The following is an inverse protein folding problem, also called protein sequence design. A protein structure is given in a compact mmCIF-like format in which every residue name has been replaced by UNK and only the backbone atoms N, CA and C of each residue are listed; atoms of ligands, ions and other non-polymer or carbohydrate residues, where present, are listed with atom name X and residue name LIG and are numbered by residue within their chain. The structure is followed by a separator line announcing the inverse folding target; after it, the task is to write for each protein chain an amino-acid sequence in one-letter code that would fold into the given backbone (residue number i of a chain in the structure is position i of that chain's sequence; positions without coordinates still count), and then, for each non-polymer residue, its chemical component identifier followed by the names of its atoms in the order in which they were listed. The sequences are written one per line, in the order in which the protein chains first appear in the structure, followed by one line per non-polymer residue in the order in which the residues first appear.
data_IF_208898632666
#
_entry.id   IF_208898632666
#
_cell.length_a   1.000
_cell.length_b   1.000
_cell.length_c   1.000
_cell.angle_alpha   90.00
_cell.angle_beta   90.00
_cell.angle_gamma   90.00
#
_symmetry.space_group_name_H-M   'P 1'
#
loop_
_entity.id
_entity.type
_entity.pdbx_description
1 polymer ?
#
# COMPACT_ATOMS: atom_id res chain seq x y z
N UNK A 1 -5.19 -1.95 -29.79
CA UNK A 1 -5.69 -2.01 -28.61
C UNK A 1 -6.81 -2.59 -27.79
N UNK A 2 -6.38 -3.49 -26.93
CA UNK A 2 -7.01 -4.90 -25.98
C UNK A 2 -7.48 -4.39 -25.13
N UNK A 3 -8.35 -2.96 -25.05
CA UNK A 3 -9.11 -2.82 -24.75
C UNK A 3 -10.57 -2.68 -24.75
N UNK A 4 -11.14 -3.80 -23.98
CA UNK A 4 -12.48 -4.06 -24.34
C UNK A 4 -13.41 -3.85 -22.92
N UNK A 5 -14.61 -3.25 -23.05
CA UNK A 5 -15.57 -2.37 -22.51
C UNK A 5 -16.42 -3.57 -22.07
N UNK A 6 -16.77 -4.37 -20.81
CA UNK A 6 -16.87 -4.95 -20.41
C UNK A 6 -18.43 -4.73 -19.80
N UNK A 7 -19.56 -5.61 -20.15
CA UNK A 7 -20.97 -5.85 -19.44
C UNK A 7 -20.70 -6.93 -18.31
N UNK A 8 -21.42 -6.60 -17.24
CA UNK A 8 -21.29 -6.91 -15.96
C UNK A 8 -23.11 -7.31 -15.65
N UNK A 9 -23.50 -8.45 -14.80
CA UNK A 9 -22.70 -8.97 -14.16
C UNK A 9 -21.71 -10.26 -15.06
N UNK A 10 -20.99 -10.55 -15.24
CA UNK A 10 -20.15 -12.48 -15.93
C UNK A 10 -21.23 -13.13 -15.59
N UNK A 11 -21.48 -14.01 -16.70
CA UNK A 11 -22.18 -14.85 -16.43
C UNK A 11 -21.89 -16.24 -17.03
N UNK A 12 -21.89 -17.63 -15.89
CA UNK A 12 -21.61 -18.87 -16.15
C UNK A 12 -22.56 -19.43 -17.43
N UNK A 13 -21.61 -19.93 -18.45
CA UNK A 13 -22.71 -21.10 -19.28
C UNK A 13 -22.37 -22.61 -19.30
N UNK A 14 -23.53 -23.16 -19.29
CA UNK A 14 -23.25 -24.29 -18.98
C UNK A 14 -24.55 -25.45 -19.33
N UNK A 15 -24.52 -26.87 -19.77
CA UNK A 15 -25.04 -27.67 -20.55
C UNK A 15 -26.69 -27.08 -19.87
N UNK A 16 -26.95 -26.94 -18.86
CA UNK A 16 -28.52 -26.30 -18.45
C UNK A 16 -29.00 -25.07 -18.77
N UNK A 17 -27.69 -24.01 -19.03
CA UNK A 17 -28.20 -22.61 -19.30
C UNK A 17 -26.87 -21.47 -19.01
N UNK A 18 -27.73 -20.33 -19.04
CA UNK A 18 -26.50 -18.96 -18.49
C UNK A 18 -27.04 -18.51 -17.06
N UNK A 19 -26.32 -18.12 -16.44
CA UNK A 19 -26.81 -17.68 -14.76
C UNK A 19 -25.67 -16.53 -14.65
N UNK A 20 -26.08 -15.77 -13.68
CA UNK A 20 -24.85 -14.71 -13.57
C UNK A 20 -24.14 -15.23 -12.68
N UNK A 21 -22.81 -14.52 -12.49
CA UNK A 21 -21.86 -15.05 -10.96
C UNK A 21 -21.32 -13.81 -10.02
N UNK A 22 -21.38 -13.85 -9.23
CA UNK A 22 -20.37 -12.53 -8.30
C UNK A 22 -18.77 -13.11 -8.85
N UNK A 23 -18.46 -11.70 -8.27
CA UNK A 23 -16.72 -11.91 -8.51
C UNK A 23 -15.85 -12.96 -7.93
N UNK A 24 -16.41 -13.62 -6.87
CA UNK A 24 -15.20 -14.26 -6.36
C UNK A 24 -15.32 -15.61 -6.97
N UNK A 25 -16.80 -16.21 -7.56
CA UNK A 25 -16.97 -17.13 -8.03
C UNK A 25 -16.22 -17.09 -9.99
N UNK A 26 -16.38 -15.94 -10.53
CA UNK A 26 -15.44 -15.21 -11.40
C UNK A 26 -13.91 -15.47 -11.26
N UNK A 27 -13.46 -15.42 -10.68
CA UNK A 27 -12.30 -15.00 -10.05
C UNK A 27 -11.63 -16.42 -10.03
N UNK A 28 -12.17 -17.51 -8.94
CA UNK A 28 -11.87 -18.80 -8.91
C UNK A 28 -11.78 -19.41 -9.96
N UNK A 29 -12.88 -19.37 -10.92
CA UNK A 29 -12.86 -20.25 -12.72
C UNK A 29 -12.12 -19.98 -13.30
N UNK A 30 -11.64 -18.52 -13.24
CA UNK A 30 -10.31 -17.68 -13.79
C UNK A 30 -9.23 -19.00 -13.44
N UNK A 31 -8.63 -18.67 -12.44
CA UNK A 31 -7.42 -18.89 -11.56
C UNK A 31 -7.68 -21.10 -11.96
N UNK A 32 -8.80 -21.34 -11.42
CA UNK A 32 -8.97 -22.64 -11.89
C UNK A 32 -8.46 -23.61 -13.33
N UNK A 33 -8.73 -22.62 -14.03
CA UNK A 33 -8.48 -22.51 -15.64
C UNK A 33 -7.23 -23.05 -16.07
N UNK A 34 -6.65 -21.68 -15.44
CA UNK A 34 -5.41 -21.17 -15.27
C UNK A 34 -4.53 -22.48 -14.67
N UNK A 35 -4.54 -22.54 -13.82
CA UNK A 35 -3.99 -23.50 -12.68
C UNK A 35 -4.04 -25.06 -13.49
N UNK A 36 -5.29 -25.43 -14.09
CA UNK A 36 -5.41 -26.68 -15.06
C UNK A 36 -4.55 -26.62 -16.33
N UNK A 37 -4.32 -25.60 -16.93
CA UNK A 37 -3.53 -25.39 -18.28
C UNK A 37 -2.83 -24.82 -18.17
N UNK A 38 -1.61 -24.64 -17.09
CA UNK A 38 -0.43 -23.65 -17.06
C UNK A 38 0.27 -25.13 -15.66
N UNK A 39 -0.76 -26.22 -15.34
CA UNK A 39 -0.01 -27.19 -14.46
C UNK A 39 0.33 -26.16 -13.04
N UNK A 40 0.04 -25.06 -12.51
CA UNK A 40 0.51 -25.09 -11.55
C UNK A 40 0.35 -25.03 -10.34
N UNK A 41 1.34 -24.76 -9.26
CA UNK A 41 1.15 -25.24 -7.97
C UNK A 41 -0.21 -24.70 -7.27
N UNK A 42 -0.77 -25.71 -6.34
CA UNK A 42 -2.26 -25.63 -5.89
C UNK A 42 -2.09 -24.35 -4.80
N UNK A 43 -1.00 -24.35 -4.28
CA UNK A 43 -0.80 -23.35 -2.89
C UNK A 43 -0.50 -21.83 -3.61
N UNK A 44 0.70 -21.99 -4.84
CA UNK A 44 0.30 -20.61 -5.41
C UNK A 44 -0.82 -20.37 -5.52
N UNK A 45 -1.70 -20.80 -6.59
CA UNK A 45 -2.78 -20.44 -7.15
C UNK A 45 -4.05 -20.06 -5.75
N UNK A 46 -4.04 -20.76 -4.88
CA UNK A 46 -4.96 -20.24 -3.53
C UNK A 46 -3.99 -19.01 -2.87
N UNK A 47 -3.04 -19.07 -2.54
CA UNK A 47 -2.22 -17.35 -2.30
C UNK A 47 -2.46 -16.38 -3.35
N UNK A 48 -2.77 -16.58 -4.61
CA UNK A 48 -2.89 -15.55 -5.58
C UNK A 48 -4.34 -15.46 -5.15
N UNK A 49 -5.72 -16.25 -5.34
CA UNK A 49 -6.88 -15.86 -5.17
C UNK A 49 -7.01 -15.10 -4.12
N UNK A 50 -6.29 -15.69 -3.01
CA UNK A 50 -6.86 -14.79 -1.81
C UNK A 50 -6.19 -13.25 -1.82
N UNK A 51 -5.51 -13.08 -2.60
CA UNK A 51 -4.77 -11.87 -2.64
C UNK A 51 -5.68 -10.73 -3.35
N UNK A 52 -6.03 -11.16 -4.55
CA UNK A 52 -7.00 -10.64 -5.52
C UNK A 52 -8.01 -10.44 -4.83
N UNK A 53 -8.98 -11.45 -4.06
CA UNK A 53 -10.05 -11.29 -2.85
C UNK A 53 -9.81 -10.04 -2.06
N UNK A 54 -8.78 -10.14 -1.21
CA UNK A 54 -8.47 -9.00 -0.41
C UNK A 54 -8.26 -7.72 -0.98
N UNK A 55 -7.60 -7.76 -2.41
CA UNK A 55 -7.25 -6.22 -3.20
C UNK A 55 -8.85 -5.87 -3.41
N UNK A 56 -10.01 -6.82 -4.03
CA UNK A 56 -11.37 -6.72 -4.27
C UNK A 56 -11.91 -5.91 -2.64
N UNK A 57 -12.05 -6.51 -2.11
CA UNK A 57 -12.72 -5.91 -0.48
C UNK A 57 -11.88 -4.77 -0.58
N UNK A 58 -10.79 -4.51 -0.40
CA UNK A 58 -10.29 -2.89 -0.23
C UNK A 58 -10.79 -2.09 -1.21
N UNK A 59 -10.38 -2.28 -2.00
CA UNK A 59 -10.82 -1.35 -3.61
C UNK A 59 -12.23 -0.79 -2.67
N UNK A 60 -13.45 -1.70 -2.26
CA UNK A 60 -14.59 -1.51 -1.93
C UNK A 60 -14.94 -0.43 -0.53
N UNK A 61 -13.60 -0.85 0.56
CA UNK A 61 -13.72 0.04 1.40
C UNK A 61 -13.30 0.98 0.99
N UNK A 62 -11.95 1.42 0.27
CA UNK A 62 -12.02 2.71 0.30
C UNK A 62 -12.36 3.64 -0.64
N UNK A 63 -13.42 2.87 -1.85
CA UNK A 63 -14.42 3.36 -2.38
C UNK A 63 -15.53 3.93 -1.35
N UNK A 64 -15.77 3.23 -0.10
CA UNK A 64 -17.19 3.56 0.77
C UNK A 64 -16.50 4.47 1.66
N UNK A 65 -15.13 4.70 2.58
CA UNK A 65 -14.60 5.29 3.10
C UNK A 65 -14.54 6.67 2.19
N UNK A 66 -13.93 6.90 0.93
CA UNK A 66 -13.84 8.38 0.39
C UNK A 66 -14.86 8.73 -0.15
N UNK A 67 -15.31 9.23 0.55
CA UNK A 67 -16.87 10.54 0.36
C UNK A 67 -16.55 11.37 -0.95
N UNK A 68 -15.01 11.62 -0.83
CA UNK A 68 -14.67 12.82 -1.79
C UNK A 68 -14.25 12.27 -3.16
N UNK A 69 -14.38 10.80 -3.79
CA UNK A 69 -14.44 10.49 -4.33
C UNK A 69 -15.08 10.85 -5.87
N UNK A 70 -16.10 11.02 -5.82
CA UNK A 70 -16.78 12.01 -6.87
C UNK A 70 -16.16 13.26 -6.68
N UNK A 71 -16.11 14.04 -6.24
CA UNK A 71 -15.63 15.46 -6.54
C UNK A 71 -14.37 15.55 -7.05
N UNK A 72 -13.30 14.50 -6.38
CA UNK A 72 -12.07 13.89 -7.26
C UNK A 72 -11.95 14.13 -8.70
N UNK A 73 -12.96 13.77 -9.39
CA UNK A 73 -13.16 13.39 -10.53
C UNK A 73 -13.74 15.03 -11.51
N UNK A 74 -13.90 15.76 -10.46
CA UNK A 74 -14.64 17.15 -10.92
C UNK A 74 -13.66 18.34 -11.12
N UNK A 75 -12.45 18.00 -11.16
CA UNK A 75 -11.44 19.40 -10.75
C UNK A 75 -9.77 18.61 -11.02
N UNK A 76 -9.13 19.65 -11.64
CA UNK A 76 -7.88 19.42 -11.41
C UNK A 76 -7.32 18.98 -10.17
N UNK A 77 -6.60 18.17 -10.33
CA UNK A 77 -5.92 17.55 -8.87
C UNK A 77 -4.56 18.12 -8.45
N UNK A 78 -4.28 18.51 -7.32
CA UNK A 78 -3.12 18.31 -7.13
C UNK A 78 -1.85 16.77 -6.95
N UNK A 79 -0.97 17.15 -6.45
CA UNK A 79 0.34 15.66 -6.68
C UNK A 79 -0.34 15.27 -6.12
N UNK A 80 -0.74 15.49 -4.50
CA UNK A 80 -0.87 14.67 -3.65
C UNK A 80 -2.81 13.85 -3.47
N UNK A 81 -3.47 15.14 -4.10
CA UNK A 81 -4.85 14.13 -4.33
C UNK A 81 -4.88 13.39 -5.51
N UNK A 82 -3.95 13.40 -6.58
CA UNK A 82 -3.34 12.47 -7.46
C UNK A 82 -3.07 11.09 -7.14
N UNK A 83 -1.91 11.18 -6.55
CA UNK A 83 -2.15 10.03 -5.83
C UNK A 83 -2.77 9.33 -5.07
N UNK A 84 -3.31 9.69 -4.06
CA UNK A 84 -4.23 9.23 -3.11
C UNK A 84 -5.74 8.76 -3.80
N UNK A 85 -5.98 9.65 -5.63
CA UNK A 85 -7.04 8.96 -5.94
C UNK A 85 -6.85 7.90 -7.06
N UNK A 86 -5.84 7.44 -6.89
CA UNK A 86 -5.59 5.95 -7.69
C UNK A 86 -6.32 5.17 -6.76
N UNK A 87 -7.88 4.68 -6.59
CA UNK A 87 -8.09 3.66 -5.57
C UNK A 87 -8.39 2.20 -6.39
N UNK A 88 -8.26 2.36 -7.82
CA UNK A 88 -8.54 0.85 -8.00
C UNK A 88 -7.23 0.15 -8.45
N UNK A 89 -6.26 1.35 -8.53
CA UNK A 89 -4.44 0.55 -8.90
C UNK A 89 -4.26 0.40 -9.99
N UNK A 90 -2.96 -0.33 -10.24
CA UNK A 90 -2.92 -0.81 -11.84
C UNK A 90 -3.98 -1.77 -12.36
N UNK A 91 -4.58 -0.69 -13.87
CA UNK A 91 -5.56 -1.57 -14.47
C UNK A 91 -5.27 -3.08 -14.87
N UNK A 92 -4.38 -3.56 -14.78
CA UNK A 92 -3.85 -5.08 -15.78
C UNK A 92 -3.65 -5.88 -14.29
N UNK A 93 -3.11 -5.39 -13.34
CA UNK A 93 -2.75 -6.38 -12.38
C UNK A 93 -4.30 -6.53 -11.72
N UNK A 94 -4.04 -8.00 -10.98
CA UNK A 94 -5.49 -8.91 -10.73
C UNK A 94 -5.31 -8.42 -8.99
N UNK A 95 -4.47 -8.21 -8.20
CA UNK A 95 -4.40 -7.53 -6.72
C UNK A 95 -3.90 -6.51 -6.69
N UNK A 96 -4.35 -5.68 -7.20
CA UNK A 96 -3.34 -4.03 -7.31
C UNK A 96 -3.77 -3.44 -5.82
N UNK A 97 -4.08 -3.73 -4.82
CA UNK A 97 -4.61 -3.53 -3.70
C UNK A 97 -4.77 -4.77 -2.67
N UNK A 98 -4.05 -5.14 -3.18
CA UNK A 98 -3.56 -6.19 -1.94
C UNK A 98 -2.51 -5.68 -0.69
N UNK A 99 -2.21 -5.56 0.14
CA UNK A 99 -1.59 -4.76 1.20
C UNK A 99 -0.77 -5.57 2.56
N UNK A 100 -0.81 -6.82 2.33
CA UNK A 100 -0.01 -7.28 3.76
C UNK A 100 1.33 -6.94 3.56
N UNK A 101 1.79 -5.93 5.05
CA UNK A 101 1.18 -6.91 6.34
C UNK A 101 -0.03 -6.16 7.13
N UNK A 102 -0.50 -5.23 6.29
CA UNK A 102 -1.25 -4.19 7.15
C UNK A 102 -2.70 -5.29 7.07
N UNK A 103 -2.86 -4.87 8.47
CA UNK A 103 -4.22 -5.37 9.08
C UNK A 103 -5.30 -4.36 8.29
N UNK A 104 -6.95 -4.47 8.32
CA UNK A 104 -7.66 -3.24 7.82
C UNK A 104 -7.56 -2.31 8.70
N UNK A 105 -7.30 -2.33 9.85
CA UNK A 105 -6.87 -0.87 10.77
C UNK A 105 -5.76 0.21 10.65
N UNK A 106 -4.43 -0.34 10.09
CA UNK A 106 -3.05 -0.33 9.46
C UNK A 106 -3.42 -0.10 8.02
N UNK A 107 -4.39 -0.35 7.39
CA UNK A 107 -4.50 -0.04 5.71
C UNK A 107 -5.34 1.44 5.94
N UNK A 108 -6.15 1.13 6.77
CA UNK A 108 -7.02 2.45 6.98
C UNK A 108 -6.19 3.60 7.11
N UNK A 109 -5.08 3.37 8.55
CA UNK A 109 -4.33 4.93 9.05
C UNK A 109 -2.90 4.78 8.22
N UNK A 110 -2.66 3.44 7.03
CA UNK A 110 -0.97 4.30 6.48
C UNK A 110 -1.46 4.01 4.92
N UNK A 111 -2.27 3.34 4.55
CA UNK A 111 -2.44 3.41 3.05
C UNK A 111 -2.94 4.64 1.70
N UNK A 112 -2.53 5.50 1.04
CA UNK A 112 -2.85 6.33 0.54
C UNK A 112 -4.54 6.40 0.02
N UNK A 113 -5.12 5.21 -0.09
CA UNK A 113 -6.69 5.41 -1.07
C UNK A 113 -7.17 5.98 0.57
N UNK A 114 -6.94 6.01 1.52
CA UNK A 114 -7.75 6.30 2.75
C UNK A 114 -7.51 8.22 3.29
N UNK A 115 -6.75 8.79 2.20
CA UNK A 115 -6.12 9.73 2.72
C UNK A 115 -5.68 10.08 3.97
N UNK A 116 -4.79 9.00 4.00
CA UNK A 116 -4.59 9.42 5.78
C UNK A 116 -3.57 10.43 6.11
N UNK A 117 -3.27 11.41 7.11
CA UNK A 117 -2.57 12.02 7.43
C UNK A 117 -1.81 11.11 9.50
N UNK A 118 -0.46 11.08 8.88
CA UNK A 118 0.04 10.51 10.01
C UNK A 118 1.49 11.31 10.61
N UNK A 119 2.25 11.62 11.59
CA UNK A 119 3.15 12.06 11.92
C UNK A 119 4.46 11.05 11.65
N UNK A 120 5.79 11.42 11.38
CA UNK A 120 6.93 10.40 11.00
C UNK A 120 7.07 9.89 12.64
N UNK A 121 7.86 8.63 12.62
CA UNK A 121 7.83 8.33 13.80
C UNK A 121 9.95 8.70 14.15
N UNK A 122 10.32 9.24 14.58
CA UNK A 122 11.90 9.86 15.10
C UNK A 122 12.61 9.05 16.19
N UNK A 123 13.78 8.81 15.16
CA UNK A 123 14.83 7.72 16.22
C UNK A 123 15.84 8.77 16.33
N UNK A 124 16.94 9.32 17.49
CA UNK A 124 17.76 9.49 17.55
C UNK A 124 19.10 8.69 17.29
N UNK A 125 19.51 8.32 16.45
CA UNK A 125 20.73 7.32 16.03
C UNK A 125 22.40 7.65 15.97
N UNK A 126 22.74 6.73 16.50
CA UNK A 126 24.33 7.24 16.65
C UNK A 126 24.78 7.37 14.89
N UNK A 127 25.53 8.61 14.46
CA UNK A 127 25.84 8.83 13.23
C UNK A 127 26.99 7.79 12.59
N UNK A 128 27.60 6.90 13.83
CA UNK A 128 28.30 5.78 12.94
C UNK A 128 27.78 4.70 12.84
N UNK A 129 26.30 4.74 12.99
CA UNK A 129 24.92 3.56 12.33
C UNK A 129 24.73 4.18 11.06
N UNK A 130 25.07 5.19 10.86
CA UNK A 130 24.24 5.70 9.53
C UNK A 130 25.34 6.06 8.22
N UNK A 131 24.68 5.13 7.37
CA UNK A 131 25.41 5.46 6.04
C UNK A 131 24.32 5.59 5.06
N UNK A 132 24.93 6.07 3.74
CA UNK A 132 23.80 6.86 2.89
C UNK A 132 24.60 7.54 2.00
N UNK A 133 24.29 8.39 0.52
CA UNK A 133 24.59 9.11 -0.27
C UNK A 133 23.55 10.31 -0.48
N UNK A 134 23.81 11.74 -0.83
CA UNK A 134 23.11 12.49 -0.93
C UNK A 134 23.45 13.47 -1.96
N UNK A 135 22.84 13.98 -3.09
CA UNK A 135 23.38 14.98 -4.07
C UNK A 135 23.04 16.19 -3.26
N UNK A 136 23.89 16.88 -3.95
CA UNK A 136 24.24 18.95 -3.48
C UNK A 136 24.24 19.03 -2.25
N UNK A 137 23.75 18.00 -0.68
CA UNK A 137 23.94 18.33 0.42
C UNK A 137 24.98 17.18 1.14
N UNK A 138 25.66 16.62 2.05
CA UNK A 138 26.00 15.52 2.62
C UNK A 138 24.44 14.77 3.12
N UNK A 139 24.84 13.48 4.07
CA UNK A 139 23.83 13.09 4.35
C UNK A 139 23.24 13.77 5.51
N UNK A 140 24.08 14.20 6.37
CA UNK A 140 23.73 14.70 7.72
C UNK A 140 23.41 16.20 7.45
N UNK A 141 23.58 17.52 6.68
CA UNK A 141 22.47 18.54 6.47
C UNK A 141 21.23 18.11 5.97
N UNK A 142 21.20 16.58 4.86
CA UNK A 142 19.75 16.12 4.28
C UNK A 142 18.76 16.32 5.35
N UNK A 143 19.44 15.03 6.29
CA UNK A 143 18.49 14.73 7.60
C UNK A 143 18.23 15.73 8.78
N UNK A 144 19.45 16.55 9.10
CA UNK A 144 18.66 17.58 9.70
C UNK A 144 17.67 18.81 9.25
N UNK A 145 18.10 19.10 7.80
CA UNK A 145 16.97 19.84 7.06
C UNK A 145 15.76 19.35 7.01
N UNK A 146 15.66 18.03 6.56
CA UNK A 146 14.35 17.26 6.70
C UNK A 146 13.54 17.01 7.78
N UNK A 147 14.44 16.71 9.43
CA UNK A 147 13.87 17.21 10.59
C UNK A 147 13.69 18.95 11.32
N UNK A 148 14.16 19.46 10.79
CA UNK A 148 13.94 21.07 10.91
C UNK A 148 12.61 21.50 10.27
N UNK A 149 12.42 21.26 9.15
CA UNK A 149 10.83 21.09 8.59
C UNK A 149 9.92 20.60 9.24
N UNK A 150 9.95 19.17 10.11
CA UNK A 150 9.33 18.54 9.94
C UNK A 150 9.09 18.27 11.71
N UNK A 151 10.19 18.32 12.28
CA UNK A 151 10.05 18.20 13.61
C UNK A 151 10.92 18.69 14.19
N UNK A 152 11.55 20.20 14.13
CA UNK A 152 12.13 21.29 14.54
C UNK A 152 12.17 20.99 16.28
N UNK A 153 11.11 21.00 17.02
CA UNK A 153 11.33 20.74 18.62
C UNK A 153 12.43 19.73 18.83
N UNK A 154 12.46 18.77 18.11
CA UNK A 154 13.56 17.72 18.45
C UNK A 154 14.99 17.85 18.19
N UNK A 155 15.33 18.96 17.70
CA UNK A 155 16.58 19.70 17.09
C UNK A 155 17.72 19.64 18.46
N UNK A 156 16.50 20.09 19.35
CA UNK A 156 17.67 20.71 20.58
C UNK A 156 17.60 19.47 21.53
N UNK A 157 17.04 18.35 21.66
CA UNK A 157 17.01 17.54 22.19
C UNK A 157 18.85 16.46 21.88
N UNK A 158 19.37 16.59 20.83
CA UNK A 158 20.58 15.97 20.38
C UNK A 158 21.78 16.04 20.91
N UNK A 159 22.71 15.27 21.06
CA UNK A 159 23.70 15.19 20.93
C UNK A 159 25.02 15.37 19.87
N UNK A 160 25.82 16.20 20.06
CA UNK A 160 27.08 16.34 18.89
C UNK A 160 27.35 14.62 17.85
N UNK A 161 26.79 13.90 18.61
CA UNK A 161 26.87 12.14 17.60
C UNK A 161 25.99 11.34 17.50
N UNK A 162 24.75 11.88 17.55
CA UNK A 162 23.44 12.09 16.98
C UNK A 162 22.49 12.48 16.05
N UNK A 163 22.39 11.86 15.22
CA UNK A 163 21.39 12.35 14.00
C UNK A 163 19.71 12.19 14.59
N UNK A 164 18.70 12.86 14.11
CA UNK A 164 17.80 12.42 13.78
C UNK A 164 17.08 11.75 12.75
N UNK A 165 16.61 10.20 12.52
CA UNK A 165 16.54 9.13 11.56
C UNK A 165 15.06 9.31 11.50
N UNK A 166 14.02 9.48 10.17
CA UNK A 166 12.60 9.19 10.24
C UNK A 166 12.27 8.37 9.94
N UNK A 167 11.06 7.49 10.94
CA UNK A 167 10.39 6.39 10.02
C UNK A 167 9.05 6.54 9.98
N UNK A 168 8.62 5.35 9.21
CA UNK A 168 6.96 5.25 9.01
C UNK A 168 6.60 4.59 10.43
N UNK A 169 5.63 5.13 11.22
CA UNK A 169 5.03 4.57 12.16
C UNK A 169 4.89 3.22 12.42
N UNK A 170 4.39 2.37 11.59
CA UNK A 170 4.42 1.22 11.39
C UNK A 170 5.86 0.23 11.21
N UNK A 171 6.67 0.91 10.85
CA UNK A 171 8.17 -0.16 10.53
C UNK A 171 8.88 0.49 12.18
N UNK A 172 8.99 1.53 12.72
CA UNK A 172 9.26 2.10 13.92
C UNK A 172 9.07 1.29 15.05
N UNK A 173 7.42 0.82 15.00
CA UNK A 173 6.98 -0.21 15.74
C UNK A 173 7.33 -1.71 15.79
N UNK A 174 7.68 -1.80 14.50
CA UNK A 174 7.99 -3.45 13.89
C UNK A 174 9.02 -3.44 14.31
N UNK A 175 10.40 -2.79 14.10
CA UNK A 175 11.75 -2.50 14.58
C UNK A 175 11.91 -2.61 15.66
N UNK A 176 10.98 -1.73 16.86
CA UNK A 176 11.27 -1.93 18.23
C UNK A 176 10.82 -2.98 19.20
N UNK A 177 10.35 -4.40 18.39
CA UNK A 177 9.95 -5.45 18.40
C UNK A 177 10.89 -6.67 17.90
N UNK A 178 11.96 -6.07 17.53
CA UNK A 178 12.98 -7.35 17.10
C UNK A 178 14.12 -7.13 18.36
N UNK A 179 14.58 -7.90 18.62
CA UNK A 179 15.73 -8.60 19.94
C UNK A 179 16.77 -7.53 19.57
N UNK A 180 17.39 -7.56 18.25
CA UNK A 180 18.56 -7.01 18.16
C UNK A 180 18.20 -5.35 18.06
N UNK A 181 17.20 -5.07 17.88
CA UNK A 181 17.13 -2.98 18.06
C UNK A 181 16.51 -3.04 19.39
N UNK A 182 16.35 -3.72 20.47
CA UNK A 182 16.31 -3.55 21.71
C UNK A 182 17.30 -3.68 22.39
N UNK A 183 18.63 -4.32 21.72
CA UNK A 183 20.45 -4.84 22.03
C UNK A 183 20.84 -3.27 21.94
N UNK A 184 20.13 -2.00 21.20
CA UNK A 184 21.12 -0.84 20.77
C UNK A 184 20.46 -0.03 21.78
#
# INVERSE_FOLDING_TARGET
TQHHRFEFPARLVTASGSHPVDFATLSRLIVDKLQHQLLLPATSCETFHQRVMESHAHTQQAIDARHDWAALREKALNFGEAEQALLVGHAFHPAPKSHEPFNQQEAERYLPDFAPHFPLRWFAVNKTQIAGESLHLNLQQRLTRFAAENAPQLLNELSDNQWLFPLHPWQGEYLLQQEWCQEL
#
